data_IF_892993099742
#
_entry.id   IF_892993099742
#
_cell.length_a   1.000
_cell.length_b   1.000
_cell.length_c   1.000
_cell.angle_alpha   90.00
_cell.angle_beta   90.00
_cell.angle_gamma   90.00
#
_symmetry.space_group_name_H-M   'P 1'
#
loop_
_entity.id
_entity.type
_entity.pdbx_description
1 polymer ?
#
# COMPACT_ATOMS: atom_id res chain seq x y z
N UNK A 1 -2.07 -19.09 0.83
CA UNK A 1 -3.34 -18.20 1.38
C UNK A 1 -3.26 -17.47 0.42
N UNK A 2 -4.45 -18.17 -0.38
CA UNK A 2 -4.92 -16.93 -1.15
C UNK A 2 -6.76 -16.59 -0.59
N UNK A 3 -6.18 -15.24 0.10
CA UNK A 3 -7.32 -14.42 0.39
C UNK A 3 -7.87 -13.55 -0.56
N UNK A 4 -9.31 -13.93 -0.90
CA UNK A 4 -9.82 -12.94 -2.09
C UNK A 4 -10.52 -11.83 -1.05
N UNK A 5 -10.30 -10.65 -1.87
CA UNK A 5 -10.74 -9.60 -0.65
C UNK A 5 -11.77 -8.87 -1.29
N UNK A 6 -12.70 -8.89 -1.47
CA UNK A 6 -13.60 -7.89 -1.91
C UNK A 6 -14.57 -8.34 -3.74
N UNK A 7 -16.03 -7.95 -3.63
CA UNK A 7 -16.35 -8.19 -4.63
C UNK A 7 -16.30 -6.67 -5.81
N UNK A 8 -15.25 -6.79 -6.86
CA UNK A 8 -15.12 -5.62 -7.46
C UNK A 8 -16.45 -5.14 -7.89
N UNK A 9 -16.93 -4.02 -7.94
CA UNK A 9 -18.21 -3.64 -7.96
C UNK A 9 -18.56 -3.64 -9.98
N UNK A 10 -17.63 -3.30 -10.47
CA UNK A 10 -17.48 -3.43 -12.17
C UNK A 10 -18.23 -4.63 -12.77
N UNK A 11 -17.77 -5.54 -12.47
CA UNK A 11 -17.50 -6.75 -13.11
C UNK A 11 -18.59 -7.92 -12.12
N UNK A 12 -18.61 -7.21 -10.45
CA UNK A 12 -19.39 -8.52 -9.48
C UNK A 12 -18.05 -9.84 -9.41
N UNK A 13 -16.87 -9.57 -10.10
CA UNK A 13 -16.37 -10.51 -9.35
C UNK A 13 -15.54 -10.29 -8.41
N UNK A 14 -14.59 -11.84 -7.74
CA UNK A 14 -13.75 -11.36 -6.67
C UNK A 14 -12.69 -10.84 -7.48
N UNK A 15 -11.98 -10.28 -6.74
CA UNK A 15 -10.39 -9.84 -6.96
C UNK A 15 -9.57 -10.50 -6.20
N UNK A 16 -8.30 -11.06 -6.73
CA UNK A 16 -7.19 -11.75 -5.60
C UNK A 16 -6.31 -10.58 -5.14
N UNK A 17 -6.19 -10.54 -3.61
CA UNK A 17 -5.49 -9.54 -2.91
C UNK A 17 -4.58 -9.02 -3.41
N UNK A 18 -3.42 -10.05 -3.85
CA UNK A 18 -2.22 -9.50 -4.47
C UNK A 18 -2.40 -9.99 -5.47
N UNK A 19 -1.85 -9.15 -6.81
CA UNK A 19 -1.74 -9.45 -8.31
C UNK A 19 -0.75 -8.24 -8.80
N UNK A 20 0.61 -9.37 -9.64
CA UNK A 20 1.38 -8.81 -10.37
C UNK A 20 1.03 -8.91 -11.72
N UNK A 21 1.47 -8.01 -11.98
CA UNK A 21 1.70 -7.97 -13.83
C UNK A 21 2.63 -7.11 -14.47
N UNK A 22 4.06 -7.87 -14.26
CA UNK A 22 5.74 -7.24 -14.37
C UNK A 22 6.10 -7.76 -15.71
N UNK A 23 7.25 -7.01 -16.00
CA UNK A 23 7.78 -7.52 -16.95
C UNK A 23 9.15 -7.59 -16.15
N UNK A 24 9.87 -9.00 -16.00
CA UNK A 24 11.32 -9.27 -15.92
C UNK A 24 12.34 -9.03 -16.96
N UNK A 25 13.59 -8.26 -16.23
CA UNK A 25 14.16 -7.49 -17.18
C UNK A 25 15.54 -8.80 -16.95
N UNK A 26 16.06 -8.59 -18.17
CA UNK A 26 17.27 -9.55 -17.88
C UNK A 26 18.30 -9.11 -17.51
N UNK A 27 18.67 -7.96 -17.68
CA UNK A 27 19.69 -6.83 -17.45
C UNK A 27 19.41 -6.29 -16.28
N UNK A 28 18.88 -6.47 -15.38
CA UNK A 28 18.47 -6.74 -13.99
C UNK A 28 19.35 -8.09 -13.33
N UNK A 29 20.00 -7.61 -11.88
CA UNK A 29 20.41 -9.48 -11.40
C UNK A 29 18.80 -10.05 -11.09
N UNK A 30 19.48 -10.97 -10.38
CA UNK A 30 18.29 -11.82 -10.02
C UNK A 30 17.62 -11.25 -8.86
N UNK A 31 18.58 -10.47 -7.55
CA UNK A 31 18.35 -10.04 -6.53
C UNK A 31 17.24 -8.72 -6.84
N UNK A 32 17.49 -7.92 -7.73
CA UNK A 32 16.42 -6.82 -7.78
C UNK A 32 15.13 -7.50 -8.44
N UNK A 33 15.36 -8.10 -9.53
CA UNK A 33 14.30 -9.04 -10.14
C UNK A 33 13.19 -9.52 -9.09
N UNK A 34 13.83 -10.39 -7.83
CA UNK A 34 13.23 -11.18 -6.69
C UNK A 34 12.51 -10.04 -6.02
N UNK A 35 13.36 -8.96 -5.56
CA UNK A 35 12.86 -7.57 -5.04
C UNK A 35 11.85 -6.78 -4.90
N UNK A 36 11.55 -6.88 -6.82
CA UNK A 36 10.63 -6.30 -7.40
C UNK A 36 9.29 -7.01 -7.44
N UNK A 37 9.78 -8.63 -7.25
CA UNK A 37 8.18 -9.51 -7.28
C UNK A 37 7.91 -9.26 -5.86
N UNK A 38 8.69 -9.22 -4.61
CA UNK A 38 8.60 -9.10 -3.40
C UNK A 38 7.83 -7.76 -3.06
N UNK A 39 8.05 -6.80 -3.82
CA UNK A 39 7.47 -5.59 -2.72
C UNK A 39 5.65 -5.72 -3.76
N UNK A 40 5.41 -6.36 -4.32
CA UNK A 40 4.10 -6.33 -4.88
C UNK A 40 3.39 -6.82 -3.64
N UNK A 41 3.52 -8.18 -3.14
CA UNK A 41 2.81 -8.77 -1.89
C UNK A 41 3.70 -9.09 -0.84
N UNK A 42 4.32 -7.45 -0.34
CA UNK A 42 4.67 -7.54 0.66
C UNK A 42 5.56 -8.74 1.12
N UNK A 43 6.20 -9.06 0.54
CA UNK A 43 7.63 -10.56 0.71
C UNK A 43 8.39 -10.08 1.31
N UNK A 44 9.17 -10.85 2.25
CA UNK A 44 10.16 -10.50 2.78
C UNK A 44 11.10 -11.69 1.92
N UNK A 45 12.62 -11.82 1.94
CA UNK A 45 13.26 -12.81 1.70
C UNK A 45 14.24 -12.63 2.63
N UNK A 46 14.29 -14.00 3.34
CA UNK A 46 15.46 -13.91 3.87
C UNK A 46 16.48 -15.18 4.11
N UNK A 47 17.72 -14.66 4.48
CA UNK A 47 18.56 -16.11 4.30
C UNK A 47 18.92 -16.64 6.00
N UNK A 48 18.40 -17.62 5.75
CA UNK A 48 18.85 -18.30 7.33
C UNK A 48 19.20 -20.22 6.85
N UNK A 49 19.89 -20.54 8.39
CA UNK A 49 20.40 -21.92 8.25
C UNK A 49 20.80 -22.45 6.63
N UNK A 50 21.09 -21.56 5.63
CA UNK A 50 21.74 -22.09 4.64
C UNK A 50 20.79 -21.92 3.24
N UNK A 51 19.58 -21.71 3.95
CA UNK A 51 18.60 -21.46 2.82
C UNK A 51 17.79 -20.31 3.07
N UNK A 52 17.23 -20.12 1.56
CA UNK A 52 16.34 -18.70 1.28
C UNK A 52 14.72 -19.12 1.93
N UNK A 53 14.33 -18.39 2.62
CA UNK A 53 13.23 -18.82 3.56
C UNK A 53 12.75 -17.58 2.77
N UNK A 54 11.04 -17.28 2.73
CA UNK A 54 10.01 -16.40 1.80
C UNK A 54 8.85 -16.12 2.91
N UNK A 55 9.22 -15.05 3.36
CA UNK A 55 7.97 -14.48 4.19
C UNK A 55 7.17 -13.67 4.06
N UNK A 56 5.74 -13.52 3.45
CA UNK A 56 5.09 -12.64 3.73
C UNK A 56 4.27 -12.11 4.93
N UNK A 57 4.12 -10.68 4.83
CA UNK A 57 3.99 -9.66 5.95
C UNK A 57 2.70 -9.45 5.51
N UNK A 58 1.72 -10.61 6.34
CA UNK A 58 0.63 -10.62 6.75
C UNK A 58 -0.27 -10.02 8.14
N UNK A 59 -0.91 -10.08 8.57
CA UNK A 59 -1.34 -9.76 10.06
C UNK A 59 -1.14 -11.23 10.53
N UNK A 60 -0.03 -11.31 11.78
CA UNK A 60 0.02 -12.66 11.90
C UNK A 60 -0.73 -12.58 13.82
N UNK A 61 -1.46 -13.78 14.24
CA UNK A 61 -1.72 -14.08 15.25
C UNK A 61 0.22 -13.84 15.83
N UNK A 62 0.21 -13.25 17.10
CA UNK A 62 1.61 -13.14 17.78
C UNK A 62 1.40 -14.24 18.33
N UNK A 63 2.92 -14.86 17.77
CA UNK A 63 3.47 -16.30 18.46
C UNK A 63 2.88 -16.69 19.77
N UNK A 64 2.30 -18.05 19.57
CA UNK A 64 1.53 -18.53 21.06
C UNK A 64 3.18 -18.27 22.07
N UNK A 65 2.99 -17.15 23.29
CA UNK A 65 4.37 -17.03 24.04
C UNK A 65 5.04 -18.22 24.30
N UNK A 66 5.82 -18.69 23.55
CA UNK A 66 6.72 -20.14 23.99
C UNK A 66 8.31 -19.11 24.37
N UNK A 67 8.32 -17.62 24.75
CA UNK A 67 9.38 -17.24 25.28
C UNK A 67 10.64 -16.53 24.46
N UNK A 68 10.54 -16.88 23.16
CA UNK A 68 11.56 -16.57 22.22
C UNK A 68 11.47 -15.30 21.66
N UNK A 69 10.39 -15.19 21.25
CA UNK A 69 9.94 -13.74 20.96
C UNK A 69 9.66 -12.80 21.86
N UNK A 70 9.89 -12.50 23.18
CA UNK A 70 9.37 -11.63 24.03
C UNK A 70 10.49 -11.37 24.63
N UNK A 71 11.18 -10.19 24.31
CA UNK A 71 12.38 -9.60 24.98
C UNK A 71 11.95 -8.64 26.16
N UNK A 72 12.24 -8.61 26.95
CA UNK A 72 12.90 -7.79 28.51
C UNK A 72 13.81 -7.29 28.20
N UNK A 73 13.89 -5.88 29.09
CA UNK A 73 14.99 -4.91 29.35
C UNK A 73 16.12 -6.03 29.75
N UNK A 74 15.92 -7.10 30.88
CA UNK A 74 17.24 -7.62 30.90
C UNK A 74 18.06 -8.36 29.93
N UNK A 75 17.01 -8.64 28.60
CA UNK A 75 17.91 -9.63 27.50
C UNK A 75 18.33 -8.56 26.88
N UNK A 76 18.22 -6.96 27.17
CA UNK A 76 18.80 -6.57 26.37
C UNK A 76 20.54 -6.15 26.90
N UNK A 77 21.05 -6.18 25.78
CA UNK A 77 22.73 -5.68 26.35
C UNK A 77 23.13 -4.28 25.53
N UNK A 78 23.23 -3.04 26.69
CA UNK A 78 23.77 -2.05 26.07
C UNK A 78 22.27 -1.02 26.19
N UNK A 79 22.21 -0.45 25.13
CA UNK A 79 20.64 0.46 25.16
C UNK A 79 20.11 -0.16 23.62
N UNK A 80 18.50 0.41 24.00
CA UNK A 80 17.41 -0.05 23.38
C UNK A 80 17.84 1.68 22.31
N UNK A 81 18.04 1.70 21.25
CA UNK A 81 18.00 2.80 20.37
C UNK A 81 16.62 2.74 19.33
N UNK A 82 15.66 3.75 20.12
CA UNK A 82 14.43 4.07 19.31
C UNK A 82 14.61 5.45 18.14
N UNK A 83 14.34 5.26 16.93
CA UNK A 83 14.49 6.10 16.32
C UNK A 83 12.75 6.47 15.42
N UNK A 84 12.63 7.19 14.67
CA UNK A 84 11.37 7.12 14.04
C UNK A 84 12.14 6.62 12.37
N UNK A 85 11.49 5.87 12.04
CA UNK A 85 11.47 5.30 10.38
C UNK A 85 11.20 6.42 9.27
N UNK A 86 12.33 6.84 8.80
CA UNK A 86 12.26 8.00 7.57
C UNK A 86 11.27 7.77 6.66
N UNK A 87 11.19 6.26 5.94
CA UNK A 87 10.50 5.54 4.97
C UNK A 87 8.73 5.82 5.96
N UNK A 88 8.73 5.92 6.93
CA UNK A 88 6.83 5.82 7.63
C UNK A 88 6.80 7.08 7.82
N UNK A 89 6.73 7.99 7.12
CA UNK A 89 5.96 9.61 7.67
C UNK A 89 4.88 9.35 8.02
N UNK A 90 4.28 10.28 8.54
CA UNK A 90 2.79 10.02 9.03
C UNK A 90 1.78 10.64 7.67
N UNK A 91 1.39 10.12 6.91
CA UNK A 91 0.54 10.55 5.95
C UNK A 91 -0.48 10.04 6.29
N UNK A 92 -1.69 10.88 5.87
CA UNK A 92 -3.36 10.55 5.61
C UNK A 92 -3.86 10.91 4.44
N UNK A 93 -3.17 11.22 3.25
CA UNK A 93 -3.34 10.76 1.83
C UNK A 93 -2.43 9.91 1.81
N UNK A 94 -2.80 9.30 0.20
CA UNK A 94 -1.40 8.10 -0.34
C UNK A 94 -1.48 8.69 -1.99
N UNK A 95 -1.16 9.15 -2.85
CA UNK A 95 -1.19 8.85 -4.17
C UNK A 95 -0.29 7.95 -5.31
N UNK A 96 -1.08 6.85 -5.21
CA UNK A 96 -0.43 5.63 -5.97
C UNK A 96 -0.34 5.53 -7.27
N UNK A 97 0.57 5.77 -7.74
CA UNK A 97 0.61 5.13 -9.31
C UNK A 97 0.67 4.13 -9.51
N UNK A 98 0.13 3.14 -10.61
CA UNK A 98 -0.06 2.02 -10.89
C UNK A 98 -0.33 2.17 -12.64
N UNK A 99 0.47 0.73 -13.59
CA UNK A 99 0.26 1.04 -14.79
C UNK A 99 -0.85 0.31 -15.22
N UNK A 100 -1.90 0.84 -16.10
CA UNK A 100 -3.10 1.02 -16.55
C UNK A 100 -3.35 0.63 -17.60
N UNK A 101 -3.65 -1.04 -17.85
CA UNK A 101 -3.71 -1.20 -19.20
C UNK A 101 -4.91 -0.96 -20.27
N UNK A 102 -5.93 0.06 -19.50
CA UNK A 102 -6.87 1.10 -20.08
C UNK A 102 -6.27 1.94 -20.65
N UNK A 103 -5.05 2.55 -20.51
CA UNK A 103 -5.03 3.96 -20.44
C UNK A 103 -3.41 3.37 -21.41
N UNK A 104 -3.60 1.87 -21.94
CA UNK A 104 -1.82 1.91 -22.96
C UNK A 104 -0.94 1.63 -22.12
N UNK A 105 -1.11 1.36 -21.41
CA UNK A 105 0.29 0.98 -20.27
C UNK A 105 0.81 2.08 -19.28
N UNK A 106 0.30 2.90 -19.74
CA UNK A 106 0.81 4.14 -18.93
C UNK A 106 0.47 4.09 -17.42
N UNK A 107 1.10 5.29 -16.97
CA UNK A 107 0.97 5.34 -15.12
C UNK A 107 -0.66 6.14 -15.08
N UNK A 108 -1.22 5.77 -14.04
CA UNK A 108 -2.01 6.25 -13.69
C UNK A 108 -2.37 6.38 -12.41
N UNK A 109 -2.81 7.32 -11.23
CA UNK A 109 -2.80 7.84 -10.33
C UNK A 109 -3.98 7.38 -9.35
N UNK A 110 -3.81 6.75 -8.33
CA UNK A 110 -4.56 6.35 -7.37
C UNK A 110 -4.90 6.62 -5.82
N UNK A 111 -5.52 7.71 -5.37
CA UNK A 111 -5.43 8.68 -4.74
C UNK A 111 -6.44 7.79 -3.43
N UNK A 112 -5.94 7.82 -2.30
CA UNK A 112 -6.55 6.74 -1.03
C UNK A 112 -6.42 8.35 -0.14
N UNK A 113 -7.45 8.74 0.66
CA UNK A 113 -7.15 8.85 2.11
C UNK A 113 -8.03 8.61 2.99
N UNK A 114 -7.65 9.11 4.39
CA UNK A 114 -8.67 8.60 5.71
C UNK A 114 -8.86 9.46 6.37
N UNK A 115 -10.28 9.96 6.24
CA UNK A 115 -10.93 11.22 7.21
C UNK A 115 -10.81 11.39 8.38
N UNK A 116 -10.67 9.81 9.25
CA UNK A 116 -10.13 9.76 10.64
C UNK A 116 -9.03 10.49 10.54
N UNK A 117 -8.10 10.31 9.89
CA UNK A 117 -6.48 10.87 10.04
C UNK A 117 -6.43 11.70 9.44
N UNK A 118 -7.07 12.99 8.55
CA UNK A 118 -7.22 14.40 8.38
C UNK A 118 -7.32 14.72 9.41
N UNK A 119 -8.34 14.24 10.29
CA UNK A 119 -9.30 15.13 11.41
C UNK A 119 -8.25 14.99 12.42
N UNK A 120 -7.77 13.87 12.62
CA UNK A 120 -6.52 13.99 13.86
C UNK A 120 -5.34 14.81 13.63
N UNK A 121 -4.51 15.14 12.38
CA UNK A 121 -3.71 15.64 11.80
C UNK A 121 -4.56 17.14 11.69
N UNK A 122 -4.99 17.42 12.47
CA UNK A 122 -6.04 19.02 12.39
C UNK A 122 -6.38 19.88 11.32
N UNK A 123 -7.23 18.32 10.32
CA UNK A 123 -7.27 18.86 8.76
C UNK A 123 -6.39 19.24 8.22
N UNK A 124 -5.23 18.96 8.88
CA UNK A 124 -3.60 19.52 7.40
C UNK A 124 -3.40 17.81 6.67
N UNK A 125 -3.28 18.53 5.06
CA UNK A 125 -3.05 17.16 4.20
C UNK A 125 -1.87 17.02 4.06
N UNK A 126 -1.45 15.62 4.85
CA UNK A 126 -0.01 14.57 4.84
C UNK A 126 0.18 14.07 3.52
N UNK A 127 0.09 13.98 2.11
CA UNK A 127 0.00 13.52 1.05
C UNK A 127 2.07 12.66 1.22
N UNK A 128 1.60 11.24 0.90
CA UNK A 128 2.74 10.75 0.03
C UNK A 128 2.45 9.82 -1.28
N UNK A 129 3.57 9.80 -1.76
CA UNK A 129 3.80 9.24 -3.19
C UNK A 129 4.32 7.97 -2.97
N UNK A 130 3.69 7.08 -4.06
CA UNK A 130 4.20 5.82 -3.80
C UNK A 130 4.19 5.13 -5.38
N UNK A 131 4.97 4.70 -5.64
CA UNK A 131 4.33 3.62 -7.14
C UNK A 131 4.97 2.30 -7.09
N UNK A 132 3.82 1.73 -7.44
CA UNK A 132 3.55 0.29 -8.12
C UNK A 132 3.01 -0.21 -9.12
N UNK A 133 4.82 -0.30 -9.60
CA UNK A 133 5.23 -0.85 -11.25
C UNK A 133 4.56 -1.82 -11.68
N UNK A 134 3.97 -3.04 -10.73
CA UNK A 134 3.56 -4.38 -11.03
C UNK A 134 1.88 -4.66 -10.64
N UNK A 135 1.27 -3.44 -10.25
CA UNK A 135 -0.03 -3.33 -10.03
C UNK A 135 -0.87 -2.80 -11.38
N UNK A 136 -1.87 -3.47 -12.18
CA UNK A 136 -2.60 -3.01 -12.93
C UNK A 136 -3.86 -3.27 -12.95
N UNK A 137 -4.53 -3.36 -11.70
CA UNK A 137 -5.89 -3.16 -11.54
C UNK A 137 -5.55 -2.25 -10.35
N UNK A 138 -6.89 -1.21 -10.16
CA UNK A 138 -7.10 -0.47 -9.14
C UNK A 138 -7.70 -0.37 -7.79
N UNK A 139 -7.98 -1.71 -7.98
CA UNK A 139 -8.23 -2.34 -6.66
C UNK A 139 -7.23 -3.02 -5.63
N UNK A 140 -6.33 -3.47 -6.38
CA UNK A 140 -5.29 -3.54 -6.00
C UNK A 140 -4.42 -2.43 -5.39
N UNK A 141 -3.91 -1.25 -6.62
CA UNK A 141 -3.64 -0.23 -5.70
C UNK A 141 -3.97 0.66 -5.08
N UNK A 142 -5.53 0.39 -4.83
CA UNK A 142 -6.08 1.13 -3.52
C UNK A 142 -5.97 0.36 -2.58
N UNK A 143 -5.77 -1.02 -2.54
CA UNK A 143 -5.37 -1.81 -1.04
C UNK A 143 -4.17 -1.87 -0.47
N UNK A 144 -3.25 -1.97 -1.66
CA UNK A 144 -1.78 -1.23 -1.38
C UNK A 144 -1.46 0.48 -0.85
N UNK A 145 -1.80 1.24 -1.15
CA UNK A 145 -2.12 2.46 -1.13
C UNK A 145 -2.85 2.62 0.62
N UNK A 146 -3.71 2.28 0.56
CA UNK A 146 -4.44 1.97 2.28
C UNK A 146 -3.46 1.55 3.23
N UNK A 147 -3.08 0.41 2.60
CA UNK A 147 -1.91 -0.36 3.61
C UNK A 147 -0.60 0.57 3.75
N UNK A 148 0.02 0.86 2.88
CA UNK A 148 1.03 2.21 2.97
C UNK A 148 1.04 3.16 3.88
N UNK A 149 -0.80 3.46 3.47
CA UNK A 149 -1.07 4.87 4.53
C UNK A 149 -1.29 4.45 5.65
N UNK A 150 -1.48 3.18 6.29
CA UNK A 150 -2.09 2.96 7.69
C UNK A 150 -0.51 2.59 7.88
N UNK A 151 0.28 1.45 7.57
CA UNK A 151 1.83 1.94 7.91
C UNK A 151 2.52 2.56 8.32
N UNK A 152 2.27 4.01 7.31
CA UNK A 152 2.97 5.50 7.74
C UNK A 152 2.63 5.62 8.76
N UNK A 153 1.64 4.96 9.72
CA UNK A 153 1.01 5.96 11.15
C UNK A 153 1.92 5.33 12.36
N UNK A 154 2.73 4.30 11.70
CA UNK A 154 3.43 3.45 12.78
C UNK A 154 4.96 3.91 12.64
N UNK A 155 5.39 4.78 13.08
CA UNK A 155 6.86 5.36 12.53
C UNK A 155 8.10 4.78 13.40
N UNK A 156 7.58 4.11 14.91
CA UNK A 156 8.33 3.60 15.59
C UNK A 156 9.78 2.24 14.64
N UNK A 157 10.95 2.44 15.21
CA UNK A 157 12.18 1.46 14.81
C UNK A 157 12.84 1.68 15.82
N UNK A 158 13.56 0.06 15.92
CA UNK A 158 13.83 0.04 17.07
C UNK A 158 15.55 -0.68 16.34
N UNK A 159 16.69 -0.55 17.14
CA UNK A 159 18.06 -1.26 17.09
C UNK A 159 18.40 -1.39 18.69
N UNK A 160 18.65 -2.61 18.54
CA UNK A 160 19.17 -3.10 20.16
C UNK A 160 20.07 -4.34 19.72
N UNK A 161 20.97 -4.62 20.70
CA UNK A 161 21.52 -5.98 21.08
C UNK A 161 21.27 -6.93 21.72
N UNK A 162 20.93 -8.38 21.72
CA UNK A 162 20.29 -9.55 22.39
C UNK A 162 21.10 -10.39 22.55
N UNK A 163 21.30 -10.98 24.10
CA UNK A 163 21.52 -12.38 24.29
C UNK A 163 21.17 -13.43 23.16
N UNK A 164 21.92 -14.40 23.11
CA UNK A 164 22.24 -15.70 22.60
C UNK A 164 20.76 -16.24 22.11
N UNK A 165 19.41 -15.91 22.75
CA UNK A 165 18.28 -16.07 22.33
C UNK A 165 17.79 -15.51 21.41
N UNK A 166 18.44 -14.33 20.66
CA UNK A 166 17.86 -14.20 19.64
C UNK A 166 18.19 -14.40 17.92
N UNK A 167 19.23 -15.73 18.61
CA UNK A 167 20.03 -17.05 17.33
C UNK A 167 18.49 -17.26 16.31
N UNK A 168 17.64 -17.29 17.64
CA UNK A 168 16.67 -18.29 17.45
C UNK A 168 15.19 -17.57 16.93
N UNK A 169 15.51 -16.23 16.24
CA UNK A 169 14.68 -15.59 16.00
C UNK A 169 14.74 -15.50 14.25
N UNK A 170 13.80 -14.96 13.55
CA UNK A 170 13.45 -15.18 12.42
C UNK A 170 13.64 -13.50 11.95
N UNK A 171 14.08 -12.57 10.84
CA UNK A 171 13.64 -11.75 10.23
C UNK A 171 12.01 -11.98 9.45
N UNK A 172 10.86 -10.86 9.30
CA UNK A 172 9.91 -11.06 9.30
C UNK A 172 8.82 -11.46 9.98
N UNK A 173 9.53 -11.84 11.26
CA UNK A 173 8.62 -12.46 12.45
C UNK A 173 8.03 -11.19 13.32
N UNK A 174 7.28 -11.49 14.50
CA UNK A 174 7.11 -10.57 15.34
C UNK A 174 6.97 -10.69 16.79
N UNK A 175 7.95 -9.69 17.14
CA UNK A 175 8.48 -9.77 19.03
C UNK A 175 7.69 -8.67 20.10
N UNK A 176 7.41 -9.04 21.24
CA UNK A 176 7.16 -8.59 22.01
C UNK A 176 8.54 -7.85 22.78
N UNK A 177 8.15 -6.59 22.95
CA UNK A 177 9.16 -5.96 23.83
C UNK A 177 8.24 -4.91 25.29
N UNK A 178 9.01 -5.35 26.40
CA UNK A 178 9.00 -5.07 27.78
C UNK A 178 10.13 -4.15 27.83
N UNK A 179 9.34 -2.73 28.09
CA UNK A 179 10.91 -1.86 28.09
C UNK A 179 10.40 -0.39 29.13
N UNK A 180 10.34 -0.52 30.43
CA UNK A 180 10.13 0.26 31.40
C UNK A 180 10.22 1.75 31.16
N UNK A 181 11.02 2.34 30.90
CA UNK A 181 11.83 3.52 30.50
C UNK A 181 11.03 4.52 29.62
N UNK A 182 10.28 3.70 28.64
CA UNK A 182 8.97 3.73 27.60
C UNK A 182 7.97 3.40 28.15
N UNK A 183 7.50 2.75 28.88
CA UNK A 183 6.23 2.30 29.38
C UNK A 183 6.00 1.75 28.37
N UNK A 184 6.30 0.88 27.63
CA UNK A 184 6.16 -0.50 26.91
C UNK A 184 5.88 -1.80 27.61
N UNK A 185 4.62 -2.55 27.20
CA UNK A 185 4.27 -3.81 28.02
C UNK A 185 3.76 -4.47 26.99
N UNK A 186 4.43 -5.47 26.64
CA UNK A 186 3.84 -6.44 25.21
C UNK A 186 3.70 -5.18 24.13
N UNK A 187 4.67 -4.43 23.99
CA UNK A 187 4.66 -4.10 22.79
C UNK A 187 5.70 -4.49 21.29
N UNK A 188 4.51 -4.26 20.30
CA UNK A 188 4.89 -5.65 18.95
C UNK A 188 5.45 -4.63 18.20
N UNK A 189 6.83 -5.39 17.29
CA UNK A 189 7.39 -4.63 16.28
C UNK A 189 7.87 -6.26 15.60
N UNK A 190 7.92 -5.88 14.23
CA UNK A 190 8.54 -6.57 13.14
C UNK A 190 9.91 -7.03 12.96
N UNK A 191 10.29 -7.64 13.48
CA UNK A 191 11.97 -8.15 13.27
C UNK A 191 12.36 -7.95 11.14
N UNK A 192 12.94 -6.71 11.20
CA UNK A 192 13.66 -6.26 9.66
C UNK A 192 14.78 -7.17 9.31
N UNK A 193 16.01 -7.14 10.04
CA UNK A 193 17.05 -7.57 9.66
C UNK A 193 17.84 -7.78 11.60
N UNK A 194 18.42 -9.33 11.53
CA UNK A 194 19.35 -10.06 12.57
C UNK A 194 20.74 -10.24 12.41
N UNK A 195 21.67 -9.71 13.30
CA UNK A 195 22.95 -9.92 12.77
C UNK A 195 23.70 -10.58 13.77
N UNK A 196 23.87 -11.80 13.44
CA UNK A 196 24.72 -12.69 14.47
C UNK A 196 26.21 -12.02 14.67
N UNK A 197 26.83 -11.61 15.53
CA UNK A 197 27.85 -11.20 15.58
C UNK A 197 29.17 -12.45 16.36
N UNK A 198 30.49 -12.09 16.23
CA UNK A 198 31.45 -13.53 16.40
C UNK A 198 31.31 -13.85 17.87
N UNK A 199 30.81 -12.74 19.01
CA UNK A 199 30.71 -12.73 19.99
C UNK A 199 29.32 -13.62 20.78
N UNK A 200 28.77 -14.39 19.88
CA UNK A 200 27.07 -14.96 19.89
C UNK A 200 26.26 -13.75 20.46
N UNK A 201 26.46 -12.63 20.58
CA UNK A 201 25.37 -11.63 20.24
C UNK A 201 24.38 -11.46 19.47
N UNK A 202 23.45 -11.10 19.08
CA UNK A 202 22.66 -10.52 17.90
C UNK A 202 21.69 -9.13 18.19
N UNK A 203 22.51 -8.80 17.03
CA UNK A 203 22.04 -7.32 16.82
C UNK A 203 20.53 -7.77 16.05
N UNK A 204 19.53 -6.55 16.59
CA UNK A 204 18.22 -6.86 15.72
C UNK A 204 17.73 -5.21 15.55
N UNK A 205 17.65 -5.20 14.16
CA UNK A 205 16.50 -4.13 13.77
C UNK A 205 15.35 -4.34 13.54
N UNK A 206 14.22 -3.82 13.87
CA UNK A 206 12.47 -4.25 14.09
C UNK A 206 11.81 -2.64 14.12
N UNK A 207 11.05 -2.72 13.34
CA UNK A 207 10.16 -1.71 13.02
C UNK A 207 8.67 -1.54 14.05
N UNK A 208 8.29 -1.09 13.94
CA UNK A 208 6.54 -0.81 15.37
C UNK A 208 5.89 -1.62 14.05
N UNK A 209 4.70 -2.43 15.04
CA UNK A 209 4.03 -3.38 14.40
C UNK A 209 2.59 -3.64 14.70
N UNK A 210 1.52 -3.09 14.32
CA UNK A 210 0.03 -3.30 14.86
C UNK A 210 -0.67 -3.97 13.44
N UNK A 211 -1.97 -4.23 14.12
CA UNK A 211 -2.66 -4.98 13.29
C UNK A 211 -3.70 -4.04 12.69
N UNK A 212 -3.84 -3.11 13.28
CA UNK A 212 -4.33 -2.18 12.33
C UNK A 212 -4.12 -1.63 11.11
N UNK A 213 -2.73 -2.06 10.91
CA UNK A 213 -2.30 -1.83 9.55
C UNK A 213 -2.56 -2.52 8.12
N UNK A 214 -2.77 -3.74 8.78
CA UNK A 214 -3.76 -4.92 7.53
C UNK A 214 -4.90 -4.60 7.84
N UNK A 215 -6.10 -3.80 8.53
CA UNK A 215 -7.26 -3.79 8.04
C UNK A 215 -7.25 -2.75 7.21
N UNK A 216 -8.01 -3.93 5.85
CA UNK A 216 -8.61 -3.54 4.44
C UNK A 216 -10.12 -2.40 5.28
N UNK A 217 -10.06 -1.61 5.28
CA UNK A 217 -11.61 -1.02 5.21
C UNK A 217 -12.49 -1.58 3.87
N UNK A 218 -13.61 -2.45 3.96
CA UNK A 218 -14.58 -3.04 3.73
C UNK A 218 -15.20 -1.50 3.71
N UNK A 219 -15.11 -0.66 3.12
CA UNK A 219 -15.73 0.81 2.53
C UNK A 219 -15.76 -0.04 1.24
N UNK A 220 -16.99 -0.55 0.88
CA UNK A 220 -17.62 -0.24 -0.48
C UNK A 220 -17.36 1.35 -0.64
N UNK A 221 -16.19 0.81 -1.50
CA UNK A 221 -15.81 2.23 -2.35
C UNK A 221 -17.19 2.62 -2.62
N UNK A 222 -18.26 3.15 -3.24
CA UNK A 222 -18.37 3.68 -4.29
C UNK A 222 -17.69 3.85 -4.74
N UNK A 223 -17.43 3.14 -5.79
CA UNK A 223 -16.31 3.11 -7.13
C UNK A 223 -16.75 4.87 -7.74
N UNK A 224 -15.20 5.44 -7.09
CA UNK A 224 -15.37 6.75 -7.80
C UNK A 224 -14.92 6.14 -9.32
N UNK A 225 -16.13 6.09 -9.67
CA UNK A 225 -16.53 5.80 -10.94
C UNK A 225 -15.57 7.17 -11.47
N UNK A 226 -14.53 6.79 -11.94
CA UNK A 226 -13.34 7.66 -12.48
C UNK A 226 -13.83 7.76 -13.83
N UNK A 227 -14.93 8.69 -13.87
CA UNK A 227 -15.80 9.04 -15.02
C UNK A 227 -14.33 10.43 -15.59
N UNK A 228 -13.86 10.24 -14.80
CA UNK A 228 -12.61 11.50 -15.26
C UNK A 228 -11.08 10.95 -15.61
N UNK A 229 -11.18 9.72 -15.77
CA UNK A 229 -9.78 9.58 -16.51
C UNK A 229 -9.43 10.26 -17.65
N UNK A 230 -8.55 11.27 -17.70
CA UNK A 230 -8.14 12.12 -18.96
C UNK A 230 -7.73 10.93 -19.67
N UNK A 231 -8.57 10.55 -20.56
CA UNK A 231 -8.27 9.70 -21.59
C UNK A 231 -9.08 8.61 -21.78
N UNK A 232 -10.41 8.01 -21.56
CA UNK A 232 -11.52 7.44 -21.78
C UNK A 232 -11.65 9.00 -22.53
N UNK A 233 -11.25 8.63 -23.79
CA UNK A 233 -12.24 8.89 -25.09
C UNK A 233 -13.27 8.53 -25.07
N UNK A 234 -14.39 9.40 -24.82
CA UNK A 234 -15.45 9.10 -25.44
C UNK A 234 -15.74 8.45 -26.77
N UNK A 235 -15.48 6.89 -26.99
CA UNK A 235 -15.53 6.49 -27.85
C UNK A 235 -16.85 6.19 -28.54
N UNK A 236 -17.97 6.82 -27.84
CA UNK A 236 -19.08 7.78 -29.05
C UNK A 236 -18.90 8.77 -30.04
N UNK A 237 -19.09 9.05 -30.80
CA UNK A 237 -19.25 10.22 -31.58
C UNK A 237 -20.26 11.20 -30.57
N UNK A 238 -20.12 12.64 -30.35
CA UNK A 238 -20.69 13.17 -29.94
C UNK A 238 -22.52 13.00 -30.72
N UNK A 239 -23.24 12.54 -30.12
CA UNK A 239 -24.81 12.28 -30.53
C UNK A 239 -25.11 13.73 -31.48
N UNK A 240 -25.75 13.32 -32.59
CA UNK A 240 -26.43 14.67 -33.67
C UNK A 240 -27.49 15.62 -32.74
N UNK A 241 -26.66 17.10 -32.94
CA UNK A 241 -27.56 17.54 -32.74
C UNK A 241 -29.59 17.13 -33.10
N UNK A 242 -30.20 17.31 -32.32
CA UNK A 242 -31.79 17.34 -32.48
C UNK A 242 -32.00 18.41 -32.94
N UNK A 243 -33.74 18.55 -33.44
CA UNK A 243 -34.79 19.23 -33.67
C UNK A 243 -33.78 20.84 -34.74
N UNK A 244 -33.02 20.05 -35.70
CA UNK A 244 -32.42 21.60 -36.65
C UNK A 244 -33.66 21.99 -37.22
N UNK A 245 -33.94 23.29 -37.32
CA UNK A 245 -34.93 24.02 -37.62
C UNK A 245 -34.53 25.29 -38.15
N UNK A 246 -34.55 25.77 -39.41
CA UNK A 246 -34.46 27.02 -40.05
C UNK A 246 -35.12 27.63 -40.56
N UNK A 247 -35.31 29.09 -40.11
CA UNK A 247 -36.18 30.09 -40.18
C UNK A 247 -35.44 31.28 -41.19
N UNK A 248 -36.11 31.47 -42.37
CA UNK A 248 -35.54 32.74 -43.10
C UNK A 248 -36.68 33.77 -42.60
N UNK A 249 -36.02 34.76 -42.30
CA UNK A 249 -36.68 36.07 -42.77
C UNK A 249 -36.94 36.71 -43.88
N UNK A 250 -37.83 37.97 -44.15
CA UNK A 250 -37.91 38.18 -45.49
C UNK A 250 -37.18 39.42 -46.23
N UNK A 251 -35.41 39.62 -45.35
CA UNK A 251 -34.65 40.11 -45.47
C UNK A 251 -33.63 38.47 -45.48
N UNK A 252 -34.00 37.60 -46.42
CA UNK A 252 -32.89 36.84 -46.58
C UNK A 252 -31.83 36.39 -45.18
N UNK A 253 -32.68 36.86 -44.44
CA UNK A 253 -31.37 36.35 -42.64
C UNK A 253 -31.48 34.68 -42.34
N UNK A 254 -31.08 33.81 -42.57
CA UNK A 254 -31.50 32.35 -41.86
C UNK A 254 -30.81 32.37 -40.75
N UNK A 255 -31.85 31.73 -39.92
CA UNK A 255 -31.31 31.41 -38.04
C UNK A 255 -31.45 29.57 -38.21
N UNK A 256 -30.55 29.09 -37.60
CA UNK A 256 -30.91 27.70 -37.75
C UNK A 256 -30.23 27.67 -36.03
N UNK A 257 -31.79 26.90 -35.56
CA UNK A 257 -31.73 26.51 -34.35
C UNK A 257 -31.62 24.89 -33.77
N UNK A 258 -31.22 24.55 -33.20
CA UNK A 258 -31.21 23.19 -32.57
C UNK A 258 -31.10 22.58 -31.28
N UNK A 259 -31.31 21.70 -30.92
CA UNK A 259 -31.54 20.83 -29.65
C UNK A 259 -29.77 20.27 -29.51
N UNK A 260 -29.27 20.66 -27.96
CA UNK A 260 -27.92 19.84 -28.02
C UNK A 260 -27.99 19.08 -27.72
N UNK A 261 -26.98 17.64 -27.89
CA UNK A 261 -27.07 16.07 -27.81
C UNK A 261 -26.85 16.48 -25.99
N UNK A 262 -27.71 15.31 -25.20
CA UNK A 262 -27.65 15.53 -23.99
C UNK A 262 -26.56 14.82 -23.28
N UNK A 263 -25.58 14.62 -24.12
CA UNK A 263 -24.59 13.88 -23.41
C UNK A 263 -22.61 14.87 -22.96
N UNK A 264 -23.74 16.31 -23.09
CA UNK A 264 -22.43 16.90 -22.74
C UNK A 264 -22.39 17.71 -21.25
N UNK A 265 -21.92 16.84 -20.00
CA UNK A 265 -22.69 17.38 -18.95
C UNK A 265 -20.95 18.65 -18.58
N UNK A 266 -21.54 20.13 -18.94
CA UNK A 266 -20.37 20.90 -18.05
C UNK A 266 -20.05 20.20 -17.20
N UNK A 267 -18.61 20.45 -17.24
CA UNK A 267 -17.90 20.47 -15.98
C UNK A 267 -18.16 21.72 -14.77
#
# INVERSE_FOLDING_TARGET
>A
YWRWIGWAHDNQRWVTRHQMNSILETTNSLFENTNSILEHYNGMLSYSNGRYELEVEAQENVPADNGVYHITQSDIIGNLNVTDDPSRKSFNTVNASISDPGNKWSNTSVSFYNSSFVKADRNVVKTGNVKFSGITNYWNGRINAEKFLRESRFPLAINFTTMPKGILMKAGQVLKIDYDRFGWNDKLFRIVDLDIQPDCLVRISAVEYNDDMYVISNARATAVTNTELPGTAQTGAPGAPTALTATTDKFGTTVLNWTRASTFVEA
#
